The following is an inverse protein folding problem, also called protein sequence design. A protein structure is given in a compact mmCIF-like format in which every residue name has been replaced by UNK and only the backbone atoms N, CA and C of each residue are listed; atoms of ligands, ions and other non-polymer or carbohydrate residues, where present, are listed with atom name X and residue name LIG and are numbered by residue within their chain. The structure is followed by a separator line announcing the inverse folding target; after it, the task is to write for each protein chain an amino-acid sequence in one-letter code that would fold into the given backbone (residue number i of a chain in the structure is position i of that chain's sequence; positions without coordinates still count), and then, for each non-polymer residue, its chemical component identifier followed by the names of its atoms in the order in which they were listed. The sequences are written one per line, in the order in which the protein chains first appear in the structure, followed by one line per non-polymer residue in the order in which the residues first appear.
data_IF_603631780922
#
_entry.id   IF_603631780922
#
_cell.length_a   1.000
_cell.length_b   1.000
_cell.length_c   1.000
_cell.angle_alpha   90.00
_cell.angle_beta   90.00
_cell.angle_gamma   90.00
#
_symmetry.space_group_name_H-M   'P 1'
#
loop_
_entity.id
_entity.type
_entity.pdbx_description
1 polymer ?
#
# COMPACT_ATOMS: atom_id res chain seq x y z
N UNK A 1 -40.25 2.99 54.99
CA UNK A 1 -38.87 3.02 56.32
C UNK A 1 -38.58 1.51 56.42
N UNK A 2 -37.34 1.12 54.69
CA UNK A 2 -36.57 0.21 54.77
C UNK A 2 -35.13 0.86 53.96
N UNK A 3 -34.33 0.87 54.77
CA UNK A 3 -32.74 1.04 54.80
C UNK A 3 -32.14 1.11 53.02
N UNK A 4 -31.52 2.26 52.65
CA UNK A 4 -30.67 2.23 51.48
C UNK A 4 -29.54 1.61 52.19
N UNK A 5 -29.05 0.51 51.08
CA UNK A 5 -28.00 -0.31 51.10
C UNK A 5 -26.86 0.70 50.68
N UNK A 6 -25.98 1.22 51.73
CA UNK A 6 -25.15 2.15 51.42
C UNK A 6 -23.30 1.28 50.80
N UNK A 7 -23.19 0.93 49.63
CA UNK A 7 -21.87 -0.09 48.90
C UNK A 7 -20.77 0.79 49.15
N UNK A 8 -20.22 0.83 50.38
CA UNK A 8 -18.65 1.30 50.99
C UNK A 8 -17.94 0.97 50.10
N UNK A 9 -17.23 1.76 49.55
CA UNK A 9 -15.97 2.20 48.54
C UNK A 9 -14.91 1.01 48.93
N UNK A 10 -14.88 0.28 49.31
CA UNK A 10 -13.47 -0.49 50.70
C UNK A 10 -13.85 -1.85 50.21
N UNK A 11 -14.24 -2.46 49.43
CA UNK A 11 -13.91 -3.96 48.90
C UNK A 11 -12.79 -4.28 47.75
N UNK A 12 -11.33 -4.03 48.87
CA UNK A 12 -10.79 -4.17 48.46
C UNK A 12 -9.47 -5.87 48.88
N UNK A 13 -10.24 -7.21 47.60
CA UNK A 13 -9.39 -8.41 48.17
C UNK A 13 -8.18 -8.00 48.35
N UNK A 14 -7.36 -8.52 49.04
CA UNK A 14 -5.60 -8.02 49.70
C UNK A 14 -5.28 -9.58 49.56
N UNK A 15 -4.30 -9.98 48.83
CA UNK A 15 -3.77 -11.10 48.79
C UNK A 15 -3.04 -10.72 49.48
N UNK A 16 -2.88 -11.65 51.08
CA UNK A 16 -1.63 -11.52 52.01
C UNK A 16 -0.85 -13.16 51.72
N UNK A 17 0.44 -12.68 51.86
CA UNK A 17 1.68 -13.93 51.93
C UNK A 17 1.51 -15.22 53.25
N UNK A 18 1.60 -16.10 53.06
CA UNK A 18 1.38 -16.86 54.08
C UNK A 18 2.20 -16.85 55.67
N UNK A 19 2.72 -15.42 55.53
CA UNK A 19 3.65 -15.02 56.82
C UNK A 19 2.59 -13.61 57.25
N UNK A 20 1.43 -13.29 56.42
CA UNK A 20 1.17 -12.04 57.13
C UNK A 20 1.04 -11.08 56.48
N UNK A 21 1.95 -10.88 55.68
CA UNK A 21 2.64 -9.51 54.59
C UNK A 21 2.05 -9.17 53.21
N UNK A 22 1.71 -8.28 53.38
CA UNK A 22 1.28 -7.64 52.16
C UNK A 22 2.63 -7.78 50.86
N UNK A 23 2.21 -8.57 50.11
CA UNK A 23 3.48 -8.38 48.78
C UNK A 23 3.99 -7.26 48.89
N UNK A 24 5.32 -6.71 48.54
CA UNK A 24 5.87 -5.71 48.14
C UNK A 24 5.22 -4.73 46.81
N UNK A 25 4.67 -3.66 46.50
CA UNK A 25 4.01 -3.06 45.61
C UNK A 25 4.57 -1.88 44.92
N UNK A 26 5.76 -2.84 44.26
CA UNK A 26 7.12 -2.14 43.85
C UNK A 26 6.90 -3.00 41.90
N UNK A 27 6.47 -2.28 41.01
CA UNK A 27 6.25 -3.03 39.70
C UNK A 27 7.37 -4.46 39.38
N UNK A 28 6.94 -5.51 38.69
CA UNK A 28 7.67 -6.34 38.55
C UNK A 28 8.01 -6.48 36.81
N UNK A 29 7.92 -5.28 36.65
CA UNK A 29 8.54 -4.80 35.37
C UNK A 29 8.62 -3.51 34.83
N UNK A 30 9.73 -2.94 33.81
CA UNK A 30 9.83 -1.51 34.15
C UNK A 30 8.70 -1.14 32.86
N UNK A 31 7.58 -1.42 32.71
CA UNK A 31 6.62 -0.97 31.89
C UNK A 31 5.49 0.57 32.59
N UNK A 32 5.45 1.33 32.10
CA UNK A 32 5.26 2.17 32.64
C UNK A 32 3.48 1.72 32.76
N UNK A 33 2.66 2.61 33.41
CA UNK A 33 1.62 1.98 34.25
C UNK A 33 0.44 1.81 32.45
N UNK A 34 -0.54 1.51 32.62
CA UNK A 34 -1.45 1.41 31.30
C UNK A 34 -2.09 2.36 31.43
N UNK A 35 -2.27 3.36 30.78
CA UNK A 35 -3.05 4.21 30.30
C UNK A 35 -4.94 4.26 31.07
N UNK A 36 -5.07 5.13 32.06
CA UNK A 36 -6.57 4.86 32.56
C UNK A 36 -7.32 5.08 31.77
N UNK A 37 -8.44 4.53 31.44
CA UNK A 37 -9.57 3.95 30.82
C UNK A 37 -10.61 5.45 30.14
N UNK A 38 -10.37 6.58 31.07
CA UNK A 38 -10.71 7.82 30.86
C UNK A 38 -9.72 8.33 29.66
N UNK A 39 -8.54 8.21 29.60
CA UNK A 39 -7.50 8.81 28.40
C UNK A 39 -8.14 8.07 27.42
N UNK A 40 -8.42 6.85 27.49
CA UNK A 40 -8.94 6.02 26.19
C UNK A 40 -10.41 6.20 25.93
N UNK A 41 -11.00 6.70 26.60
CA UNK A 41 -12.55 7.61 26.21
C UNK A 41 -12.13 9.10 25.72
N UNK A 42 -11.78 9.79 25.89
CA UNK A 42 -11.05 11.22 25.54
C UNK A 42 -9.98 10.90 24.61
N UNK A 43 -9.30 10.30 24.07
CA UNK A 43 -8.68 10.03 22.86
C UNK A 43 -10.08 8.79 21.48
N UNK A 44 -10.80 8.46 22.44
CA UNK A 44 -12.00 7.66 21.43
C UNK A 44 -12.70 8.84 20.99
N UNK A 45 -13.05 10.06 21.54
CA UNK A 45 -14.06 10.88 21.44
C UNK A 45 -13.07 12.42 20.30
N UNK A 46 -11.83 12.22 20.78
CA UNK A 46 -10.63 13.14 20.04
C UNK A 46 -10.90 12.41 18.43
N UNK A 47 -10.70 11.00 18.57
CA UNK A 47 -10.28 10.47 17.29
C UNK A 47 -11.74 9.81 16.41
N UNK A 48 -12.90 10.07 17.06
CA UNK A 48 -14.07 10.00 16.33
C UNK A 48 -14.52 11.80 15.80
N UNK A 49 -13.70 12.81 16.28
CA UNK A 49 -14.28 13.57 15.81
C UNK A 49 -12.90 14.42 14.89
N UNK A 50 -12.05 13.25 14.82
CA UNK A 50 -11.15 13.21 13.48
C UNK A 50 -12.00 13.05 12.63
N UNK A 51 -11.98 13.58 11.17
CA UNK A 51 -13.07 13.25 10.28
C UNK A 51 -12.72 11.52 9.82
N UNK A 52 -14.09 10.98 9.57
CA UNK A 52 -13.76 9.75 9.10
C UNK A 52 -12.50 10.05 7.73
N UNK A 53 -11.21 8.65 7.65
CA UNK A 53 -10.09 8.42 7.43
C UNK A 53 -10.07 9.17 6.09
N UNK A 54 -8.99 10.29 5.44
CA UNK A 54 -9.18 10.95 4.46
C UNK A 54 -9.17 10.10 3.01
N UNK A 55 -10.60 10.35 2.52
CA UNK A 55 -11.07 8.88 1.62
C UNK A 55 -9.79 8.68 0.76
N UNK A 56 -9.66 7.82 0.66
CA UNK A 56 -8.10 6.97 0.31
C UNK A 56 -7.97 7.63 -1.19
N UNK A 57 -7.53 8.57 -1.47
CA UNK A 57 -7.70 8.99 -3.06
C UNK A 57 -6.52 8.37 -4.27
N UNK A 58 -6.72 7.51 -3.75
CA UNK A 58 -5.70 6.44 -5.24
C UNK A 58 -5.83 7.24 -6.42
N UNK A 59 -6.77 8.51 -6.67
CA UNK A 59 -6.44 8.97 -7.84
C UNK A 59 -5.48 10.37 -7.98
N UNK A 60 -4.20 10.38 -8.45
CA UNK A 60 -3.27 11.46 -8.71
C UNK A 60 -4.56 12.19 -9.49
N UNK A 61 -5.67 12.58 -9.59
CA UNK A 61 -6.37 13.08 -10.84
C UNK A 61 -7.40 14.03 -9.56
N UNK A 62 -7.48 15.23 -9.67
CA UNK A 62 -8.34 15.91 -8.44
C UNK A 62 -9.89 16.22 -8.68
N UNK A 63 -10.46 15.85 -10.19
CA UNK A 63 -11.45 16.06 -10.89
C UNK A 63 -12.36 14.34 -10.63
N UNK A 64 -11.28 12.79 -10.64
CA UNK A 64 -11.79 11.68 -9.89
C UNK A 64 -12.07 12.27 -8.48
N UNK A 65 -11.02 12.25 -7.92
CA UNK A 65 -10.97 12.15 -6.31
C UNK A 65 -12.37 12.87 -6.28
N UNK A 66 -12.38 14.50 -6.35
CA UNK A 66 -13.67 14.69 -5.89
C UNK A 66 -15.37 14.38 -6.53
N UNK A 67 -14.80 13.57 -7.49
CA UNK A 67 -15.82 12.47 -7.74
C UNK A 67 -16.64 11.64 -7.45
N UNK A 68 -15.25 10.95 -6.45
CA UNK A 68 -15.77 9.52 -6.02
C UNK A 68 -16.90 9.25 -5.34
N UNK A 69 -17.46 10.18 -4.46
CA UNK A 69 -18.15 9.98 -3.69
C UNK A 69 -19.57 9.53 -4.61
N UNK A 70 -20.09 10.21 -5.74
CA UNK A 70 -20.76 10.11 -6.98
C UNK A 70 -20.51 8.63 -7.53
N UNK A 71 -19.09 8.85 -8.40
CA UNK A 71 -19.60 7.41 -9.28
C UNK A 71 -19.50 6.15 -7.84
N UNK A 72 -19.03 6.22 -6.75
CA UNK A 72 -19.81 5.21 -5.46
C UNK A 72 -21.22 5.61 -5.51
N UNK A 73 -22.57 6.72 -5.37
CA UNK A 73 -23.85 6.37 -5.90
C UNK A 73 -23.82 5.49 -6.79
N UNK A 74 -23.48 5.37 -8.37
CA UNK A 74 -23.65 4.78 -9.91
C UNK A 74 -23.45 3.32 -9.32
N UNK A 75 -22.40 3.27 -8.49
CA UNK A 75 -22.13 1.25 -8.32
C UNK A 75 -23.18 0.89 -7.59
N UNK A 76 -23.71 2.04 -6.21
CA UNK A 76 -24.84 1.65 -5.51
C UNK A 76 -26.29 1.00 -6.16
N UNK A 77 -26.29 1.65 -7.11
CA UNK A 77 -28.11 1.91 -7.80
C UNK A 77 -27.66 0.38 -8.95
N UNK A 78 -26.86 0.18 -9.10
CA UNK A 78 -26.48 -0.74 -10.04
C UNK A 78 -27.13 -2.57 -8.92
N UNK A 79 -26.55 -2.35 -7.56
CA UNK A 79 -26.97 -3.19 -6.91
C UNK A 79 -28.49 -2.96 -5.98
N UNK A 80 -29.00 -1.44 -6.37
CA UNK A 80 -30.60 -1.50 -5.67
C UNK A 80 -31.52 -2.05 -6.10
N UNK A 81 -32.23 -2.66 -5.42
CA UNK A 81 -33.55 -3.42 -5.71
C UNK A 81 -35.10 -2.78 -5.39
N UNK A 82 -34.33 -2.06 -4.52
CA UNK A 82 -35.84 -1.79 -3.63
C UNK A 82 -35.72 0.40 -4.18
N UNK A 83 -37.06 0.29 -4.10
CA UNK A 83 -37.53 1.66 -4.64
C UNK A 83 -37.21 2.57 -3.74
N UNK A 84 -36.61 4.19 -4.23
CA UNK A 84 -36.38 5.10 -2.77
C UNK A 84 -37.02 6.12 -3.28
N UNK A 85 -37.63 7.05 -2.41
CA UNK A 85 -38.38 8.32 -2.74
C UNK A 85 -37.29 9.26 -4.31
N UNK A 86 -38.23 9.38 -4.92
CA UNK A 86 -37.26 10.26 -6.18
C UNK A 86 -37.01 11.66 -5.66
N UNK A 87 -37.88 12.51 -4.72
CA UNK A 87 -37.67 13.44 -4.57
C UNK A 87 -36.35 13.98 -3.25
N UNK A 88 -36.68 12.76 -2.67
CA UNK A 88 -35.14 12.57 -1.38
C UNK A 88 -33.98 12.79 -2.42
N UNK A 89 -33.87 11.45 -3.32
CA UNK A 89 -32.83 10.98 -3.82
C UNK A 89 -32.39 11.93 -4.96
N UNK A 90 -33.33 13.16 -5.83
CA UNK A 90 -32.62 13.98 -6.48
C UNK A 90 -31.86 15.10 -6.21
N UNK A 91 -32.67 15.00 -4.65
CA UNK A 91 -32.24 16.25 -3.42
C UNK A 91 -30.81 16.12 -3.22
N UNK A 92 -30.64 15.05 -2.41
CA UNK A 92 -29.35 13.85 -2.40
C UNK A 92 -27.66 14.34 -3.65
N UNK A 93 -28.35 13.98 -4.21
CA UNK A 93 -27.66 13.65 -5.63
C UNK A 93 -27.24 15.43 -5.98
N UNK A 94 -28.07 16.31 -6.06
CA UNK A 94 -28.14 17.62 -6.48
C UNK A 94 -27.32 18.27 -5.34
N UNK A 95 -26.73 17.86 -3.95
CA UNK A 95 -26.09 18.21 -3.32
C UNK A 95 -24.85 17.90 -2.92
N UNK A 96 -24.69 16.33 -3.82
CA UNK A 96 -23.52 15.54 -4.18
C UNK A 96 -22.60 16.23 -5.25
N UNK A 97 -23.20 16.64 -6.11
CA UNK A 97 -23.26 17.24 -7.26
C UNK A 97 -22.62 18.98 -6.94
N UNK A 98 -23.02 19.68 -6.39
CA UNK A 98 -22.82 20.79 -5.82
C UNK A 98 -21.35 20.62 -4.98
N UNK A 99 -21.66 19.95 -4.14
CA UNK A 99 -19.97 19.55 -3.35
C UNK A 99 -18.79 19.28 -4.34
N UNK A 100 -19.12 18.32 -5.45
CA UNK A 100 -18.03 18.20 -5.83
C UNK A 100 -17.59 19.23 -6.72
N UNK A 101 -18.79 20.30 -7.64
CA UNK A 101 -18.13 21.41 -8.03
C UNK A 101 -17.55 22.15 -7.16
N UNK A 102 -17.56 22.55 -5.60
CA UNK A 102 -17.12 23.29 -4.88
C UNK A 102 -15.48 22.35 -4.59
N UNK A 103 -15.71 21.13 -4.73
CA UNK A 103 -14.01 20.49 -4.05
C UNK A 103 -13.59 21.07 -5.24
N UNK A 104 -13.52 20.32 -6.83
CA UNK A 104 -12.86 20.39 -7.74
C UNK A 104 -12.30 21.68 -8.28
N UNK A 105 -13.38 22.41 -8.18
CA UNK A 105 -12.81 24.15 -8.15
C UNK A 105 -11.71 24.41 -6.81
N UNK A 106 -12.00 24.15 -5.40
CA UNK A 106 -11.01 23.90 -4.64
C UNK A 106 -9.37 23.40 -4.68
N UNK A 107 -9.80 22.27 -5.60
CA UNK A 107 -8.76 21.50 -6.02
C UNK A 107 -8.08 22.32 -6.96
N UNK A 108 -8.47 23.01 -7.49
CA UNK A 108 -7.07 23.60 -8.58
C UNK A 108 -7.79 23.42 -10.07
N UNK A 109 -8.92 22.20 -10.14
CA UNK A 109 -9.33 22.41 -11.38
C UNK A 109 -10.02 23.47 -12.16
N UNK A 110 -9.60 23.58 -14.10
CA UNK A 110 -10.22 24.78 -14.29
C UNK A 110 -11.99 25.18 -14.63
N UNK A 111 -12.79 26.07 -14.45
CA UNK A 111 -14.09 26.42 -13.86
C UNK A 111 -14.58 25.60 -15.27
N UNK A 112 -13.96 25.25 -16.29
CA UNK A 112 -14.77 25.12 -17.59
C UNK A 112 -14.14 23.18 -17.50
N UNK A 113 -13.58 22.97 -17.59
CA UNK A 113 -13.40 21.18 -16.56
C UNK A 113 -14.24 21.24 -16.14
N UNK A 114 -14.73 21.56 -14.67
CA UNK A 114 -15.48 21.54 -13.86
C UNK A 114 -17.27 21.00 -14.35
N UNK A 115 -17.61 22.35 -15.26
CA UNK A 115 -18.67 22.27 -16.03
C UNK A 115 -18.84 21.58 -16.86
N UNK A 116 -17.66 20.76 -17.52
CA UNK A 116 -18.04 19.77 -18.54
C UNK A 116 -18.65 17.95 -17.83
N UNK A 117 -17.22 18.34 -16.52
CA UNK A 117 -17.36 16.93 -15.89
C UNK A 117 -18.59 16.67 -14.51
N UNK A 118 -19.25 17.74 -14.56
CA UNK A 118 -20.99 17.90 -13.95
C UNK A 118 -21.40 17.66 -15.04
N UNK A 119 -21.64 18.04 -16.36
CA UNK A 119 -22.82 17.41 -16.93
C UNK A 119 -22.13 16.05 -17.49
N UNK A 120 -21.19 15.24 -17.39
CA UNK A 120 -20.77 14.15 -17.36
C UNK A 120 -21.53 12.97 -16.26
N UNK A 121 -21.20 13.63 -15.11
CA UNK A 121 -21.80 13.36 -13.90
C UNK A 121 -22.87 13.10 -13.80
N UNK A 122 -24.00 14.02 -14.21
CA UNK A 122 -25.26 14.68 -14.20
C UNK A 122 -25.72 13.23 -15.28
N UNK A 123 -25.50 13.25 -16.36
CA UNK A 123 -25.50 12.18 -17.72
C UNK A 123 -25.49 10.70 -17.01
N UNK A 124 -24.41 10.55 -16.09
CA UNK A 124 -24.19 9.29 -15.81
C UNK A 124 -24.85 8.50 -14.50
N UNK A 125 -25.47 9.70 -14.04
CA UNK A 125 -25.73 9.21 -12.28
C UNK A 125 -27.79 9.10 -12.96
N UNK A 126 -28.19 9.87 -14.29
CA UNK A 126 -29.24 9.76 -14.60
C UNK A 126 -29.43 8.33 -15.09
N UNK A 127 -28.31 8.10 -16.06
CA UNK A 127 -28.60 6.50 -16.97
C UNK A 127 -28.33 5.38 -15.72
N UNK A 128 -27.64 5.83 -14.74
CA UNK A 128 -28.04 4.51 -13.54
C UNK A 128 -28.99 4.70 -12.74
N UNK A 129 -30.08 5.74 -12.36
CA UNK A 129 -31.10 5.70 -12.14
C UNK A 129 -31.98 5.19 -12.75
N UNK A 130 -32.31 5.62 -14.39
CA UNK A 130 -33.42 5.18 -15.14
C UNK A 130 -33.29 3.60 -15.33
N UNK A 131 -31.80 3.08 -14.92
CA UNK A 131 -31.28 1.50 -15.64
C UNK A 131 -31.58 0.77 -14.16
N UNK A 132 -32.11 1.41 -13.16
CA UNK A 132 -32.50 0.55 -11.86
C UNK A 132 -33.95 -0.01 -12.03
N UNK A 133 -34.23 -1.27 -11.43
CA UNK A 133 -35.65 -2.30 -12.11
C UNK A 133 -36.97 -1.01 -11.64
N UNK A 134 -36.87 0.24 -10.61
CA UNK A 134 -37.65 0.45 -9.92
C UNK A 134 -37.91 2.13 -10.90
N UNK A 135 -36.70 2.43 -11.54
CA UNK A 135 -35.98 3.87 -11.90
C UNK A 135 -36.89 3.86 -13.47
N UNK A 136 -36.60 2.99 -14.47
CA UNK A 136 -37.25 2.51 -15.76
C UNK A 136 -38.60 3.36 -16.56
N UNK A 137 -39.30 2.87 -14.71
CA UNK A 137 -41.13 3.47 -14.47
C UNK A 137 -41.61 4.42 -14.13
N UNK A 138 -40.54 5.12 -13.83
CA UNK A 138 -40.37 6.57 -12.59
C UNK A 138 -40.69 7.92 -13.40
N UNK A 139 -41.02 8.63 -12.91
CA UNK A 139 -41.24 10.07 -13.03
C UNK A 139 -39.63 10.73 -13.03
N UNK A 140 -38.77 9.76 -12.91
CA UNK A 140 -36.95 10.57 -13.18
C UNK A 140 -36.82 11.28 -14.68
N UNK A 141 -37.44 10.98 -15.35
CA UNK A 141 -36.78 11.31 -16.34
C UNK A 141 -37.36 13.13 -16.47
N UNK A 142 -38.08 13.36 -15.95
CA UNK A 142 -38.70 14.88 -16.15
C UNK A 142 -38.26 15.79 -14.82
N UNK A 143 -37.81 15.45 -13.62
CA UNK A 143 -36.44 15.93 -12.53
C UNK A 143 -35.16 15.35 -13.11
N UNK A 144 -34.91 14.93 -14.08
CA UNK A 144 -33.36 14.14 -13.76
C UNK A 144 -32.22 15.57 -13.55
N UNK A 145 -31.31 15.05 -13.10
CA UNK A 145 -30.30 15.21 -12.39
C UNK A 145 -29.73 16.65 -13.71
N UNK A 146 -29.62 16.52 -15.47
CA UNK A 146 -29.29 16.71 -16.09
C UNK A 146 -29.90 17.90 -16.75
N UNK A 147 -31.25 17.78 -16.52
CA UNK A 147 -32.25 18.80 -16.63
C UNK A 147 -32.47 20.19 -15.71
N UNK A 148 -32.27 19.78 -14.33
CA UNK A 148 -32.14 20.62 -13.35
C UNK A 148 -30.81 21.45 -13.62
N UNK A 149 -29.93 20.71 -13.99
CA UNK A 149 -28.34 21.67 -13.69
C UNK A 149 -27.92 21.65 -15.25
N UNK A 150 -28.38 21.70 -16.54
CA UNK A 150 -28.11 21.82 -17.68
C UNK A 150 -29.07 22.14 -18.77
N UNK A 151 -30.16 21.98 -18.22
CA UNK A 151 -31.55 22.08 -18.98
C UNK A 151 -31.52 21.51 -20.02
N UNK A 152 -31.07 19.95 -19.97
CA UNK A 152 -31.03 19.19 -20.99
C UNK A 152 -31.27 17.91 -20.62
N UNK A 153 -32.36 16.71 -21.16
CA UNK A 153 -33.05 15.88 -21.08
C UNK A 153 -32.11 14.05 -21.65
N UNK A 154 -31.55 14.36 -22.33
CA UNK A 154 -30.41 13.42 -22.88
C UNK A 154 -29.15 13.76 -23.64
N UNK A 155 -28.35 13.16 -22.52
CA UNK A 155 -27.04 13.45 -22.58
C UNK A 155 -25.94 12.50 -23.03
N UNK A 156 -26.74 11.56 -23.17
CA UNK A 156 -26.11 9.94 -23.42
C UNK A 156 -25.46 10.27 -25.13
N UNK A 157 -25.76 10.93 -26.22
CA UNK A 157 -24.85 11.41 -27.29
C UNK A 157 -24.23 11.89 -26.84
N UNK A 158 -24.20 13.54 -26.35
CA UNK A 158 -22.94 14.82 -26.13
C UNK A 158 -21.81 13.88 -25.11
N UNK A 159 -21.80 13.18 -24.53
CA UNK A 159 -21.15 12.33 -23.68
C UNK A 159 -20.02 12.33 -24.67
N UNK A 160 -20.68 11.31 -25.46
CA UNK A 160 -19.70 11.11 -26.79
C UNK A 160 -19.14 12.03 -27.86
N UNK A 161 -20.08 13.04 -28.00
CA UNK A 161 -19.44 14.09 -28.79
C UNK A 161 -18.41 15.08 -27.50
N UNK A 162 -18.51 15.36 -26.49
CA UNK A 162 -17.67 15.53 -25.95
C UNK A 162 -16.25 14.76 -25.45
N UNK A 163 -16.23 13.33 -25.34
CA UNK A 163 -15.19 12.44 -25.66
C UNK A 163 -14.43 12.43 -26.63
N UNK A 164 -15.41 12.31 -27.89
CA UNK A 164 -14.62 12.66 -29.39
C UNK A 164 -13.40 14.09 -29.52
N UNK A 165 -14.14 14.96 -28.88
CA UNK A 165 -13.42 16.01 -29.01
C UNK A 165 -12.36 16.02 -27.68
N UNK A 166 -12.16 16.01 -26.97
CA UNK A 166 -11.65 15.83 -26.03
C UNK A 166 -9.78 14.85 -25.90
N UNK A 167 -10.22 14.02 -27.02
CA UNK A 167 -9.36 13.40 -27.08
C UNK A 167 -8.77 13.96 -28.23
N UNK A 168 -8.86 14.30 -28.90
CA UNK A 168 -7.78 15.83 -30.33
C UNK A 168 -6.86 16.15 -29.06
N UNK A 169 -7.11 16.16 -27.89
CA UNK A 169 -5.94 16.75 -27.31
C UNK A 169 -5.66 16.08 -25.72
N UNK A 170 -5.37 15.22 -25.51
CA UNK A 170 -5.15 14.28 -24.44
C UNK A 170 -4.57 14.85 -23.30
N UNK A 171 -3.42 15.60 -23.52
CA UNK A 171 -2.74 15.74 -22.83
C UNK A 171 -3.27 17.17 -21.66
N UNK A 172 -3.93 17.55 -22.24
CA UNK A 172 -4.41 18.66 -21.94
C UNK A 172 -5.66 18.58 -21.27
N UNK A 173 -6.30 17.15 -21.56
CA UNK A 173 -8.14 16.73 -21.05
C UNK A 173 -7.88 15.74 -20.47
N UNK A 174 -6.17 15.03 -19.85
CA UNK A 174 -6.01 14.05 -19.43
C UNK A 174 -7.10 13.88 -17.93
N UNK A 175 -7.05 14.88 -16.88
CA UNK A 175 -8.13 14.31 -15.98
C UNK A 175 -9.47 13.93 -16.44
N UNK A 176 -9.86 14.56 -17.80
CA UNK A 176 -11.26 14.70 -17.88
C UNK A 176 -11.36 13.21 -18.80
N UNK A 177 -10.65 12.80 -19.72
CA UNK A 177 -10.76 11.56 -20.45
C UNK A 177 -10.47 10.34 -19.75
N UNK A 178 -9.98 10.45 -18.03
CA UNK A 178 -9.64 9.37 -16.92
C UNK A 178 -11.18 9.29 -16.25
N UNK A 179 -12.03 10.24 -15.60
CA UNK A 179 -13.31 10.92 -15.35
C UNK A 179 -14.10 9.45 -16.31
N UNK A 180 -14.27 10.27 -17.81
CA UNK A 180 -15.16 9.86 -18.55
C UNK A 180 -14.62 8.13 -18.54
N UNK A 181 -13.68 7.50 -18.40
CA UNK A 181 -13.26 5.46 -18.88
C UNK A 181 -13.49 5.60 -17.45
N UNK A 182 -13.67 6.05 -16.67
CA UNK A 182 -14.34 5.20 -15.32
C UNK A 182 -15.34 5.21 -15.40
N UNK A 183 -16.42 6.30 -15.58
CA UNK A 183 -17.87 6.27 -15.83
C UNK A 183 -18.50 5.28 -17.44
N UNK A 184 -17.99 5.08 -18.15
CA UNK A 184 -17.27 3.65 -19.19
C UNK A 184 -16.96 2.43 -18.43
N UNK A 185 -15.93 2.16 -17.36
CA UNK A 185 -15.70 0.97 -16.40
C UNK A 185 -17.07 0.89 -15.78
N UNK A 186 -17.68 1.54 -14.61
CA UNK A 186 -18.83 1.56 -14.26
C UNK A 186 -19.82 1.18 -14.98
N UNK A 187 -20.27 1.07 -16.61
CA UNK A 187 -21.16 0.56 -17.31
C UNK A 187 -22.54 1.63 -17.52
N UNK A 188 -21.38 2.70 -17.89
CA UNK A 188 -22.55 3.57 -18.53
C UNK A 188 -22.57 3.83 -19.65
N UNK A 189 -23.32 3.59 -21.02
CA UNK A 189 -23.82 3.08 -21.98
C UNK A 189 -24.20 4.23 -23.45
N UNK A 190 -24.87 4.75 -22.45
CA UNK A 190 -25.07 6.61 -23.31
C UNK A 190 -26.35 5.91 -24.47
N UNK A 191 -26.04 6.65 -25.63
CA UNK A 191 -25.94 6.19 -27.19
C UNK A 191 -25.80 4.43 -27.11
N UNK A 192 -25.36 4.10 -27.17
CA UNK A 192 -24.58 2.19 -27.44
C UNK A 192 -25.94 1.59 -27.02
N UNK A 193 -26.15 1.66 -26.07
CA UNK A 193 -28.06 1.30 -25.37
C UNK A 193 -29.03 0.56 -26.51
N UNK A 194 -28.87 1.51 -27.35
CA UNK A 194 -29.81 1.82 -28.65
C UNK A 194 -29.92 0.86 -29.56
N UNK A 195 -28.32 1.26 -30.15
CA UNK A 195 -27.63 0.81 -31.45
C UNK A 195 -27.28 -0.50 -31.97
N UNK A 196 -27.79 -1.63 -32.93
CA UNK A 196 -27.54 -2.66 -32.65
C UNK A 196 -25.67 -2.97 -32.80
N UNK A 197 -25.69 -3.85 -32.36
CA UNK A 197 -23.85 -4.21 -31.95
C UNK A 197 -23.17 -3.22 -30.88
N UNK A 198 -24.00 -2.38 -30.11
CA UNK A 198 -23.54 -0.75 -29.60
C UNK A 198 -22.45 -1.33 -28.58
N UNK A 199 -23.27 -2.64 -28.05
CA UNK A 199 -21.61 -2.97 -26.93
C UNK A 199 -20.87 -3.22 -27.17
N UNK A 200 -20.36 -3.82 -28.32
CA UNK A 200 -18.92 -4.04 -29.15
C UNK A 200 -18.23 -2.77 -29.42
N UNK A 201 -19.12 -2.04 -29.88
CA UNK A 201 -18.52 -0.43 -30.03
C UNK A 201 -18.15 0.24 -28.96
N UNK A 202 -18.90 0.08 -28.10
CA UNK A 202 -18.57 0.57 -26.56
C UNK A 202 -17.58 0.06 -26.11
N UNK A 203 -17.32 -1.21 -25.57
CA UNK A 203 -16.05 -1.67 -25.51
C UNK A 203 -14.88 -1.58 -26.40
N UNK A 204 -15.25 -1.05 -27.71
CA UNK A 204 -13.84 -0.49 -28.49
C UNK A 204 -13.48 0.36 -28.12
N UNK A 205 -14.18 1.86 -27.90
CA UNK A 205 -14.44 3.17 -27.30
C UNK A 205 -13.48 2.95 -25.90
N UNK A 206 -13.97 2.32 -25.00
CA UNK A 206 -13.31 1.91 -23.76
C UNK A 206 -12.12 1.44 -23.86
N UNK A 207 -11.89 0.74 -25.04
CA UNK A 207 -10.14 0.08 -25.24
C UNK A 207 -9.38 0.85 -25.70
N UNK A 208 -9.77 2.44 -26.56
CA UNK A 208 -9.01 3.01 -27.43
C UNK A 208 -8.83 4.01 -26.10
N UNK A 209 -9.77 4.53 -25.45
CA UNK A 209 -10.15 5.60 -24.44
C UNK A 209 -8.74 5.07 -23.40
N UNK A 210 -8.48 3.66 -22.86
CA UNK A 210 -7.46 2.94 -22.01
C UNK A 210 -5.92 3.44 -22.67
N UNK A 211 -6.09 2.83 -23.47
CA UNK A 211 -4.74 2.68 -24.45
C UNK A 211 -4.14 4.11 -24.65
N UNK A 212 -4.97 5.32 -25.08
CA UNK A 212 -4.70 6.61 -24.71
C UNK A 212 -3.80 7.29 -23.60
N UNK A 213 -4.73 6.98 -22.49
CA UNK A 213 -4.69 7.24 -21.08
C UNK A 213 -3.52 6.85 -20.45
N UNK A 214 -3.24 5.41 -20.86
CA UNK A 214 -2.15 4.42 -20.39
C UNK A 214 -0.62 5.12 -21.37
N UNK A 215 -0.62 5.27 -22.38
CA UNK A 215 0.38 6.74 -23.50
C UNK A 215 0.79 7.47 -22.81
N UNK A 216 -0.14 8.57 -22.17
CA UNK A 216 -0.09 9.76 -21.75
C UNK A 216 0.18 9.61 -20.02
N UNK A 217 0.24 8.90 -19.82
CA UNK A 217 0.36 8.24 -18.04
C UNK A 217 1.98 8.38 -17.72
N UNK A 218 2.70 7.19 -19.33
CA UNK A 218 3.45 6.10 -19.32
C UNK A 218 3.37 4.74 -18.51
N UNK A 219 4.21 4.17 -18.25
CA UNK A 219 4.61 3.25 -17.29
C UNK A 219 4.40 3.16 -16.05
N UNK A 220 3.10 3.31 -15.31
CA UNK A 220 2.56 3.41 -13.70
C UNK A 220 3.78 1.79 -13.49
N UNK A 221 4.73 2.43 -12.49
CA UNK A 221 5.37 1.53 -11.43
C UNK A 221 4.34 0.61 -10.80
N UNK A 222 4.28 -0.50 -11.45
CA UNK A 222 3.00 -1.79 -10.81
C UNK A 222 3.56 -2.25 -9.06
N UNK A 223 4.05 -0.95 -8.71
CA UNK A 223 4.34 -0.73 -7.00
C UNK A 223 2.88 -0.58 -6.66
N UNK A 224 2.18 -1.55 -6.24
CA UNK A 224 0.66 -1.06 -5.68
C UNK A 224 0.89 -0.34 -4.28
N UNK A 225 2.31 0.18 -3.65
CA UNK A 225 2.55 0.75 -2.21
C UNK A 225 4.04 1.23 -2.71
N UNK A 226 4.55 2.05 -2.68
CA UNK A 226 5.95 2.73 -2.49
C UNK A 226 7.06 1.93 -1.39
N UNK A 227 6.07 1.98 -0.14
CA UNK A 227 6.52 0.94 0.59
C UNK A 227 6.24 -0.41 0.80
N UNK A 228 6.52 -1.29 -0.19
CA UNK A 228 5.88 -2.41 -0.29
C UNK A 228 6.66 -3.64 0.27
N UNK A 229 7.79 -3.34 0.83
CA UNK A 229 9.17 -3.78 1.68
C UNK A 229 8.66 -2.75 3.00
N UNK A 230 7.63 -4.14 3.83
CA UNK A 230 7.06 -3.90 5.28
C UNK A 230 8.68 -3.73 6.00
N UNK A 231 8.13 -3.23 7.14
CA UNK A 231 9.54 -2.62 7.96
C UNK A 231 10.73 -4.00 8.00
N UNK A 232 12.05 -3.27 7.23
CA UNK A 232 12.68 -5.01 6.93
C UNK A 232 13.40 -5.28 8.39
N UNK A 233 12.78 -6.44 8.52
CA UNK A 233 12.79 -6.87 10.01
C UNK A 233 14.20 -7.22 9.90
N UNK A 234 14.96 -6.43 10.64
CA UNK A 234 16.47 -6.19 11.03
C UNK A 234 17.18 -7.32 11.46
N UNK A 235 16.68 -8.40 11.23
CA UNK A 235 16.79 -9.71 11.73
C UNK A 235 18.63 -9.82 10.40
N UNK A 236 19.27 -9.20 10.99
CA UNK A 236 20.49 -9.39 10.00
C UNK A 236 20.73 -10.53 9.35
N UNK A 237 20.68 -10.41 8.71
CA UNK A 237 20.93 -12.36 8.00
C UNK A 237 22.34 -12.18 7.82
N UNK A 238 23.49 -11.98 8.91
CA UNK A 238 24.80 -12.38 8.82
C UNK A 238 25.33 -13.52 8.12
N UNK A 239 24.89 -13.81 6.77
CA UNK A 239 25.46 -15.05 5.99
C UNK A 239 26.55 -14.09 5.19
N UNK A 240 27.77 -13.95 6.64
CA UNK A 240 29.04 -12.83 6.21
C UNK A 240 29.93 -13.89 4.98
N UNK A 241 29.85 -13.62 3.72
CA UNK A 241 30.20 -13.79 2.53
C UNK A 241 31.35 -13.98 3.02
N UNK A 242 32.32 -14.90 3.49
CA UNK A 242 33.53 -15.15 3.82
C UNK A 242 34.23 -14.74 2.57
N UNK A 243 34.88 -13.67 2.22
CA UNK A 243 35.51 -13.46 1.02
C UNK A 243 36.60 -13.95 0.75
N UNK A 244 36.67 -14.24 -0.37
CA UNK A 244 37.60 -16.10 -1.34
C UNK A 244 39.19 -15.43 -0.73
N UNK A 245 39.54 -14.62 -0.36
CA UNK A 245 41.05 -14.20 -0.44
C UNK A 245 40.95 -14.35 1.04
N UNK A 246 40.27 -14.58 2.39
CA UNK A 246 41.08 -14.74 3.21
C UNK A 246 40.76 -16.51 3.21
N UNK A 247 40.03 -17.75 2.51
CA UNK A 247 40.47 -18.98 2.40
C UNK A 247 41.68 -19.11 1.64
N UNK A 248 41.88 -18.59 0.69
CA UNK A 248 43.30 -18.36 0.01
C UNK A 248 44.66 -18.25 0.94
N UNK A 249 44.29 -17.52 2.25
CA UNK A 249 45.35 -17.09 2.74
C UNK A 249 45.06 -18.26 4.21
N UNK A 250 44.56 -18.69 4.46
CA UNK A 250 44.53 -19.58 5.60
C UNK A 250 44.94 -20.80 4.96
N UNK A 251 44.83 -21.29 3.24
CA UNK A 251 45.18 -22.39 3.21
C UNK A 251 46.52 -22.43 2.97
N UNK A 252 47.09 -21.26 2.33
CA UNK A 252 48.43 -20.79 2.34
C UNK A 252 49.28 -20.78 3.57
N UNK A 253 48.75 -20.26 5.05
CA UNK A 253 49.25 -20.55 6.30
C UNK A 253 49.40 -21.79 6.74
N UNK A 254 48.22 -23.07 6.52
CA UNK A 254 48.56 -23.93 6.65
C UNK A 254 49.57 -25.08 6.12
N UNK A 255 49.49 -24.38 4.38
CA UNK A 255 50.74 -24.83 4.07
C UNK A 255 52.26 -24.79 4.23
N UNK A 256 52.03 -23.61 4.45
CA UNK A 256 53.59 -23.55 5.06
C UNK A 256 53.61 -23.81 6.57
N UNK A 257 52.93 -24.03 7.44
CA UNK A 257 53.18 -24.88 8.90
C UNK A 257 53.72 -26.37 8.70
N UNK A 258 52.52 -26.51 7.96
CA UNK A 258 53.02 -28.25 7.31
C UNK A 258 55.04 -28.36 6.64
N UNK A 259 54.52 -27.47 5.82
CA UNK A 259 56.14 -27.37 5.18
C UNK A 259 57.32 -27.20 6.21
N UNK A 260 57.16 -26.70 7.26
CA UNK A 260 57.64 -26.16 8.21
C UNK A 260 58.33 -27.14 8.90
N UNK A 261 56.74 -27.84 9.48
CA UNK A 261 57.20 -28.98 10.36
C UNK A 261 58.04 -30.30 9.62
N UNK A 262 57.42 -30.27 8.38
CA UNK A 262 58.26 -31.64 8.05
C UNK A 262 59.82 -31.33 7.58
N UNK A 263 59.55 -29.67 7.38
CA UNK A 263 61.68 -29.34 7.75
C UNK A 263 62.51 -29.45 8.63
N UNK A 264 61.62 -29.43 9.57
CA UNK A 264 62.36 -29.40 10.88
C UNK A 264 62.56 -31.06 11.34
N UNK A 265 61.46 -32.07 10.95
CA UNK A 265 61.37 -33.70 11.10
C UNK A 265 62.62 -34.02 10.32
N UNK A 266 62.08 -33.35 9.05
CA UNK A 266 63.65 -33.86 7.89
C UNK A 266 65.08 -33.85 8.60
N UNK A 267 65.09 -32.44 9.15
CA UNK A 267 66.30 -31.80 9.69
C UNK A 267 66.80 -32.64 10.79
N UNK A 268 65.95 -32.81 11.47
CA UNK A 268 66.36 -33.85 13.12
C UNK A 268 66.50 -35.24 12.51
N UNK A 269 65.89 -35.70 12.00
CA UNK A 269 66.44 -37.52 11.15
C UNK A 269 67.25 -36.94 10.52
N UNK A 270 67.25 -36.19 9.59
CA UNK A 270 68.95 -35.72 8.74
C UNK A 270 70.40 -35.87 9.73
N UNK A 271 70.17 -35.30 10.83
CA UNK A 271 71.88 -35.10 11.51
C UNK A 271 71.59 -36.66 12.53
N UNK A 272 70.45 -36.91 12.80
CA UNK A 272 70.22 -38.19 13.31
C UNK A 272 71.09 -39.53 12.80
N UNK A 273 70.64 -39.36 11.24
CA UNK A 273 71.72 -40.21 10.32
C UNK A 273 73.15 -40.19 9.90
N UNK A 274 73.16 -38.64 10.18
CA UNK A 274 74.85 -38.08 9.80
C UNK A 274 75.94 -38.37 11.07
N UNK A 275 75.05 -38.48 11.94
CA UNK A 275 75.74 -38.37 13.38
C UNK A 275 76.63 -39.96 13.35
N UNK A 276 76.74 -40.68 12.58
CA UNK A 276 77.63 -41.86 12.57
C UNK A 276 78.30 -41.76 11.30
N UNK A 277 78.31 -40.87 10.73
CA UNK A 277 79.38 -40.59 9.50
C UNK A 277 80.16 -39.57 9.97
N UNK A 278 79.51 -38.76 10.67
CA UNK A 278 80.59 -37.42 11.39
C UNK A 278 81.69 -37.99 12.48
N UNK A 279 81.06 -38.98 13.28
CA UNK A 279 82.32 -39.93 14.18
C UNK A 279 82.72 -40.59 13.65
N UNK A 280 82.91 -41.37 12.69
CA UNK A 280 83.84 -42.10 11.52
C UNK A 280 85.01 -40.67 10.66
N UNK A 281 84.57 -39.82 10.66
CA UNK A 281 85.67 -38.45 9.82
C UNK A 281 86.42 -37.97 11.09
N UNK A 282 85.85 -37.90 11.88
CA UNK A 282 86.43 -37.20 13.64
C UNK A 282 87.83 -39.07 13.79
N UNK A 283 87.09 -39.77 13.74
CA UNK A 283 88.07 -41.45 14.21
C UNK A 283 88.80 -41.87 13.20
N UNK A 284 88.70 -41.32 12.02
CA UNK A 284 89.80 -41.25 11.09
C UNK A 284 91.05 -40.35 11.08
N UNK A 285 90.76 -39.29 11.55
CA UNK A 285 91.55 -37.82 11.57
C UNK A 285 92.25 -38.23 13.23
N UNK A 286 91.57 -38.70 13.69
CA UNK A 286 92.28 -38.81 15.61
C UNK A 286 93.50 -40.00 15.66
N UNK A 287 93.59 -40.83 14.96
CA UNK A 287 94.30 -42.18 14.95
C UNK A 287 96.20 -41.94 14.76
N UNK A 288 96.41 -41.25 13.98
CA UNK A 288 98.24 -41.04 14.02
C UNK A 288 98.80 -39.80 14.95
N UNK A 289 98.74 -39.98 16.21
CA UNK A 289 99.59 -39.51 16.94
C UNK A 289 99.79 -40.05 18.36
N UNK A 290 100.25 -41.31 18.30
CA UNK A 290 100.83 -41.32 19.52
C UNK A 290 101.58 -42.92 19.35
N UNK A 291 102.89 -42.91 19.75
CA UNK A 291 103.56 -43.85 19.56
C UNK A 291 105.35 -43.64 19.25
N UNK A 292 106.49 -43.14 20.16
CA UNK A 292 107.51 -44.04 20.18
C UNK A 292 108.54 -43.77 19.28
N UNK A 293 109.15 -42.31 19.36
CA UNK A 293 111.23 -43.00 20.29
C UNK A 293 111.50 -44.06 19.74
#
# INVERSE_FOLDING_TARGET
MIKEMDYGQDDRTVIVNRAGEAPAQSPLTDFDTPPRFEQLEERMIYAARLRPAETFNISLNPLVAAASPLLSEVVRFKHSLESEDLQALHSQLSSAIKLFEHRALHDGAESSQVMAARYVLCTVLDEAVVTTPWGNESEWSQMSLLSSFHNETFGGEKFFQLLERLTRNPVKHLPMLELMYLCLSLGFEGKYRVLPRGMLELEAVRDSLYRQIRQMRGDIPRELSPHWEGLKDTRRRLVRIVPWWMVALFTLVCLGVIYGGFAWVLGEQREAVLQPYRVLDMDAGGSTFSGMK
#
